data_IF_468257584501
#
_entry.id   IF_468257584501
#
_cell.length_a   1.000
_cell.length_b   1.000
_cell.length_c   1.000
_cell.angle_alpha   90.00
_cell.angle_beta   90.00
_cell.angle_gamma   90.00
#
_symmetry.space_group_name_H-M   'P 1'
#
loop_
_entity.id
_entity.type
_entity.pdbx_description
1 polymer ?
#
# COMPACT_ATOMS: atom_id res chain seq x y z
N UNK A 1 -0.74 2.08 19.76
CA UNK A 1 -1.22 0.94 18.59
C UNK A 1 -2.50 0.07 18.95
N UNK A 2 -2.61 -0.35 19.75
CA UNK A 2 -2.90 -1.52 20.54
C UNK A 2 -5.15 -0.40 20.22
N UNK A 3 -5.19 0.26 20.42
CA UNK A 3 -6.24 1.57 20.18
C UNK A 3 -6.39 1.42 18.36
N UNK A 4 -5.47 0.88 17.69
CA UNK A 4 -6.46 1.47 16.62
C UNK A 4 -6.84 -0.20 15.59
N UNK A 5 -6.26 -1.13 16.19
CA UNK A 5 -6.24 -2.24 15.34
C UNK A 5 -6.63 -3.29 16.32
N UNK A 6 -6.91 -3.58 17.58
CA UNK A 6 -7.74 -4.17 18.78
C UNK A 6 -8.18 -5.40 17.75
N UNK A 7 -9.22 -5.52 16.94
CA UNK A 7 -9.80 -6.42 15.71
C UNK A 7 -8.51 -7.47 15.52
N UNK A 8 -7.55 -7.24 15.15
CA UNK A 8 -6.11 -7.60 14.13
C UNK A 8 -5.07 -8.11 14.82
N UNK A 9 -5.05 -7.07 15.73
CA UNK A 9 -3.72 -7.32 17.38
C UNK A 9 -4.08 -8.56 17.98
N UNK A 10 -5.30 -8.92 18.27
CA UNK A 10 -5.35 -9.26 19.43
C UNK A 10 -5.66 -11.24 19.02
N UNK A 11 -5.24 -11.27 17.72
CA UNK A 11 -5.77 -12.79 17.21
C UNK A 11 -3.95 -13.07 16.12
N UNK A 12 -4.11 -14.15 16.35
CA UNK A 12 -2.37 -14.75 15.59
C UNK A 12 -3.44 -15.18 14.62
N UNK A 13 -2.28 -15.41 13.51
CA UNK A 13 -1.53 -14.27 13.61
C UNK A 13 -2.03 -12.65 12.80
N UNK A 14 -1.66 -12.04 13.76
CA UNK A 14 -1.48 -10.48 13.02
C UNK A 14 -0.49 -9.88 13.41
N UNK A 15 0.03 -8.59 12.60
CA UNK A 15 0.89 -7.79 12.75
C UNK A 15 1.29 -7.60 14.40
N UNK A 16 2.59 -7.05 14.77
CA UNK A 16 3.07 -6.77 16.31
C UNK A 16 2.89 -5.02 15.95
N UNK A 17 2.17 -4.18 16.05
CA UNK A 17 2.12 -2.76 15.96
C UNK A 17 3.23 -1.96 16.58
N UNK A 18 3.67 -2.59 17.36
CA UNK A 18 4.24 -1.94 18.32
C UNK A 18 6.16 -2.65 18.45
N UNK A 19 6.50 -3.88 17.50
CA UNK A 19 7.09 -4.13 17.22
C UNK A 19 8.93 -3.02 17.18
N UNK A 20 8.35 -2.08 16.23
CA UNK A 20 8.97 -1.49 15.55
C UNK A 20 9.12 0.26 15.78
N UNK A 21 8.33 0.37 17.46
CA UNK A 21 7.41 1.45 17.95
C UNK A 21 7.02 2.59 16.71
N UNK A 22 5.90 2.27 15.90
CA UNK A 22 6.20 3.72 14.96
C UNK A 22 5.12 4.52 15.44
N UNK A 23 5.21 6.06 15.46
CA UNK A 23 4.08 7.04 15.49
C UNK A 23 2.79 6.98 14.57
N UNK A 24 2.03 6.33 15.18
CA UNK A 24 1.02 6.38 14.72
C UNK A 24 -0.39 7.34 14.85
N UNK A 25 -0.93 7.96 13.46
CA UNK A 25 -1.46 8.87 13.63
C UNK A 25 -3.13 8.54 13.90
N UNK A 26 -3.96 9.93 15.07
CA UNK A 26 -4.85 9.55 15.80
C UNK A 26 -6.08 9.22 15.14
N UNK A 27 -6.04 9.55 13.42
CA UNK A 27 -6.99 8.56 12.71
C UNK A 27 -7.11 7.21 12.67
N UNK A 28 -6.23 6.86 13.20
CA UNK A 28 -5.35 5.19 12.84
C UNK A 28 -5.31 4.79 11.40
N UNK A 29 -4.95 6.11 10.24
CA UNK A 29 -5.09 5.46 8.83
C UNK A 29 -3.60 5.38 8.95
N UNK A 30 -2.66 5.85 9.06
CA UNK A 30 -1.16 5.55 9.09
C UNK A 30 -0.48 6.04 10.53
N UNK A 31 0.88 6.33 9.52
CA UNK A 31 1.76 6.87 10.67
C UNK A 31 1.90 7.92 10.58
N UNK A 32 2.99 8.71 11.37
CA UNK A 32 2.74 9.94 11.59
C UNK A 32 4.48 10.47 12.06
N UNK A 33 5.32 10.12 10.90
CA UNK A 33 6.46 10.58 11.39
C UNK A 33 6.95 11.71 10.92
N UNK A 34 6.42 12.52 9.67
CA UNK A 34 6.44 13.82 9.14
C UNK A 34 5.61 14.49 9.16
N UNK A 35 5.85 16.37 8.83
CA UNK A 35 5.13 17.14 8.67
C UNK A 35 4.81 17.59 7.28
N UNK A 36 4.08 17.26 7.00
CA UNK A 36 4.10 17.01 4.86
C UNK A 36 3.25 18.63 4.63
N UNK A 37 4.14 19.76 4.58
CA UNK A 37 3.79 21.23 4.14
C UNK A 37 4.54 21.69 3.03
N UNK A 38 4.05 22.80 2.55
CA UNK A 38 4.80 23.32 1.09
C UNK A 38 4.94 22.53 0.02
N UNK A 39 4.18 21.80 -0.36
CA UNK A 39 4.23 20.79 -1.38
C UNK A 39 4.20 21.40 -2.65
N UNK A 40 4.85 21.30 -3.66
CA UNK A 40 5.19 21.93 -5.23
C UNK A 40 4.67 21.45 -6.20
N UNK A 41 5.05 19.80 -6.15
CA UNK A 41 4.76 18.44 -6.63
C UNK A 41 4.60 17.37 -6.35
N UNK A 42 3.29 16.60 -6.42
CA UNK A 42 3.47 15.11 -6.33
C UNK A 42 3.30 14.09 -7.35
N UNK A 43 3.94 12.99 -7.13
CA UNK A 43 4.72 12.07 -7.77
C UNK A 43 3.76 10.65 -7.35
N UNK A 44 3.33 10.22 -8.35
CA UNK A 44 2.98 8.71 -8.27
C UNK A 44 3.25 7.99 -8.33
N UNK A 45 3.52 6.66 -8.07
CA UNK A 45 4.51 5.42 -8.19
C UNK A 45 4.00 4.46 -7.43
N UNK A 46 4.27 3.27 -8.70
CA UNK A 46 3.80 2.00 -7.53
C UNK A 46 3.19 1.28 -9.03
N UNK A 47 2.02 0.12 -8.71
CA UNK A 47 0.86 -0.68 -9.49
C UNK A 47 0.14 -0.42 -9.68
N UNK A 48 -0.60 -1.64 -10.54
CA UNK A 48 -1.97 -1.46 -11.21
C UNK A 48 -3.33 -0.10 -10.17
N UNK A 49 -2.95 -0.66 -8.72
CA UNK A 49 -3.67 0.19 -7.88
C UNK A 49 -3.51 2.02 -8.14
N UNK A 50 -2.32 2.12 -8.05
CA UNK A 50 -1.76 3.55 -8.54
C UNK A 50 -2.47 4.33 -10.49
N UNK A 51 -2.03 3.27 -11.20
CA UNK A 51 -2.71 3.72 -12.27
C UNK A 51 -4.60 3.44 -12.19
N UNK A 52 -4.79 2.78 -11.82
CA UNK A 52 -6.33 2.52 -12.03
C UNK A 52 -6.72 1.63 -12.49
N UNK A 53 -7.46 0.36 -13.06
CA UNK A 53 -7.97 -0.32 -13.75
C UNK A 53 -9.95 -0.24 -13.85
N UNK A 54 -9.89 -0.68 -15.01
CA UNK A 54 -11.17 -0.95 -15.21
C UNK A 54 -11.61 -2.29 -14.49
N UNK A 55 -12.77 -2.43 -14.20
CA UNK A 55 -14.24 -1.61 -14.54
C UNK A 55 -14.57 -0.47 -13.78
N UNK A 56 -13.67 0.34 -13.03
CA UNK A 56 -13.54 1.25 -11.95
C UNK A 56 -13.14 2.58 -12.89
N UNK A 57 -14.04 3.73 -13.30
CA UNK A 57 -14.24 4.93 -13.98
C UNK A 57 -12.90 5.37 -13.38
N UNK A 58 -11.95 5.65 -14.37
CA UNK A 58 -11.09 7.04 -14.35
C UNK A 58 -11.55 8.31 -12.81
N UNK A 59 -12.18 8.50 -13.15
CA UNK A 59 -12.99 9.66 -11.77
C UNK A 59 -13.04 9.43 -10.76
N UNK A 60 -12.99 7.80 -10.10
CA UNK A 60 -13.27 7.33 -9.20
C UNK A 60 -11.98 6.49 -9.06
N UNK A 61 -10.47 6.74 -9.31
CA UNK A 61 -10.23 5.91 -9.34
C UNK A 61 -9.06 6.92 -8.09
N UNK A 62 -8.56 6.36 -6.90
CA UNK A 62 -8.20 7.15 -6.17
C UNK A 62 -6.97 7.99 -6.39
N UNK A 63 -6.28 7.80 -7.36
CA UNK A 63 -5.23 8.96 -7.45
C UNK A 63 -6.07 9.81 -8.07
N UNK A 64 -6.82 9.84 -8.96
CA UNK A 64 -7.49 10.80 -9.18
C UNK A 64 -8.25 11.91 -8.23
N UNK A 65 -9.15 11.10 -7.48
CA UNK A 65 -9.74 12.12 -6.23
C UNK A 65 -8.43 12.68 -4.96
N UNK A 66 -7.58 11.42 -4.65
CA UNK A 66 -6.45 12.36 -3.82
C UNK A 66 -5.97 13.48 -4.52
N UNK A 67 -5.31 13.48 -6.27
CA UNK A 67 -4.88 14.17 -6.47
C UNK A 67 -6.13 16.06 -6.41
N UNK A 68 -7.41 15.65 -6.41
CA UNK A 68 -8.31 16.80 -6.04
C UNK A 68 -8.22 17.76 -5.02
N UNK A 69 -8.00 16.53 -3.65
CA UNK A 69 -8.05 16.56 -2.62
C UNK A 69 -6.22 17.70 -2.32
N UNK A 70 -5.39 17.17 -3.03
CA UNK A 70 -4.37 17.80 -2.74
C UNK A 70 -3.91 19.27 -3.17
N UNK A 71 -4.92 19.88 -4.65
CA UNK A 71 -4.69 20.96 -5.42
C UNK A 71 -5.70 21.61 -4.59
N UNK A 72 -6.37 20.99 -3.45
CA UNK A 72 -7.44 21.89 -2.17
C UNK A 72 -6.37 22.65 -1.45
N UNK A 73 -5.42 21.37 -0.64
CA UNK A 73 -4.81 21.94 0.00
C UNK A 73 -3.58 22.41 -0.40
N UNK A 74 -2.87 22.52 -1.44
CA UNK A 74 -1.40 23.13 -1.49
C UNK A 74 -1.69 23.75 -2.77
N UNK A 75 -3.08 24.23 -2.95
CA UNK A 75 -2.90 24.94 -4.61
C UNK A 75 -3.80 24.74 -5.75
N UNK A 76 -4.04 25.17 -6.91
CA UNK A 76 -4.52 24.77 -7.90
C UNK A 76 -3.17 24.42 -8.97
N UNK A 77 -2.13 25.26 -8.78
CA UNK A 77 -0.92 25.38 -9.52
C UNK A 77 -0.35 23.98 -8.66
N UNK A 78 -0.42 22.96 -7.88
CA UNK A 78 0.18 21.78 -7.81
C UNK A 78 0.35 20.96 -9.19
N UNK A 79 1.71 20.99 -8.97
CA UNK A 79 1.74 19.84 -10.16
C UNK A 79 2.13 18.33 -9.63
N UNK A 80 1.52 17.54 -11.01
CA UNK A 80 1.17 16.56 -10.76
C UNK A 80 1.80 15.44 -11.90
N UNK A 81 2.12 14.43 -11.23
CA UNK A 81 3.22 13.15 -12.32
C UNK A 81 2.67 11.68 -12.06
N UNK A 82 2.51 10.83 -12.83
CA UNK A 82 2.70 9.48 -12.51
C UNK A 82 3.76 8.89 -13.28
N UNK A 83 4.47 7.91 -12.54
CA UNK A 83 5.13 6.90 -13.38
C UNK A 83 4.83 5.66 -13.37
N UNK A 84 3.71 5.04 -12.15
CA UNK A 84 2.83 4.00 -11.78
C UNK A 84 2.66 3.05 -12.94
N UNK A 85 2.89 1.64 -12.97
CA UNK A 85 2.73 1.01 -13.66
C UNK A 85 1.84 -0.27 -13.73
N UNK A 86 1.09 -1.09 -14.73
CA UNK A 86 0.76 -1.93 -14.48
C UNK A 86 1.27 -3.61 -14.45
N UNK A 87 0.97 -4.15 -13.22
CA UNK A 87 1.94 -5.22 -13.09
C UNK A 87 3.25 -5.10 -11.88
N UNK A 88 3.75 -3.85 -11.78
CA UNK A 88 5.01 -3.39 -10.95
C UNK A 88 5.07 -4.22 -10.17
N UNK A 89 6.12 -4.04 -9.34
CA UNK A 89 6.82 -4.97 -8.16
C UNK A 89 7.34 -4.23 -7.50
N UNK A 90 8.04 -4.28 -6.24
CA UNK A 90 8.96 -3.47 -5.39
C UNK A 90 10.55 -2.93 -5.90
N UNK A 91 11.00 -3.75 -6.66
CA UNK A 91 12.03 -3.72 -7.84
C UNK A 91 12.10 -2.90 -8.59
N UNK A 92 10.91 -2.55 -9.73
CA UNK A 92 10.56 -1.66 -10.67
C UNK A 92 10.72 -0.03 -10.30
N UNK A 93 10.42 -0.12 -8.77
CA UNK A 93 10.69 1.31 -8.55
C UNK A 93 12.27 2.07 -8.70
N UNK A 94 13.68 1.12 -8.65
CA UNK A 94 14.44 1.80 -9.04
C UNK A 94 14.94 0.67 -10.07
N UNK A 95 15.24 -0.48 -10.11
CA UNK A 95 16.01 -1.70 -10.82
C UNK A 95 15.14 -2.16 -12.04
N UNK A 96 14.18 -2.66 -12.33
CA UNK A 96 13.65 -3.22 -13.24
C UNK A 96 12.49 -2.43 -14.29
N UNK A 97 11.49 -2.01 -13.53
CA UNK A 97 10.79 -0.97 -14.75
C UNK A 97 11.35 0.64 -14.55
N UNK A 98 12.21 1.06 -13.32
CA UNK A 98 12.73 2.23 -13.21
C UNK A 98 11.97 3.54 -12.81
N UNK A 99 10.48 3.21 -12.55
CA UNK A 99 9.86 4.29 -12.18
C UNK A 99 10.43 5.46 -11.60
N UNK A 100 11.23 5.56 -10.68
CA UNK A 100 12.24 6.70 -10.16
C UNK A 100 12.81 7.49 -11.65
N UNK A 101 13.76 6.43 -11.69
CA UNK A 101 14.46 7.35 -13.02
C UNK A 101 13.41 8.16 -14.37
N UNK A 102 12.14 7.59 -14.75
CA UNK A 102 11.43 7.93 -15.22
C UNK A 102 10.37 9.76 -15.35
N UNK A 103 10.50 9.26 -13.33
CA UNK A 103 9.56 10.56 -13.33
C UNK A 103 11.00 11.50 -12.78
N UNK A 104 11.92 10.99 -12.68
CA UNK A 104 12.69 11.78 -12.28
C UNK A 104 14.09 11.99 -13.10
N UNK A 105 14.23 12.21 -14.42
CA UNK A 105 14.97 11.86 -15.62
C UNK A 105 16.44 12.18 -15.66
N UNK A 106 16.35 13.69 -14.53
CA UNK A 106 17.79 14.61 -14.36
C UNK A 106 18.39 14.21 -13.16
N UNK A 107 17.76 13.14 -12.28
CA UNK A 107 17.87 12.53 -11.13
C UNK A 107 18.19 13.84 -10.10
N UNK A 108 17.31 14.62 -9.93
CA UNK A 108 17.50 15.93 -9.11
C UNK A 108 16.04 16.39 -9.96
N UNK A 109 15.74 16.82 -8.16
CA UNK A 109 13.98 17.48 -8.68
C UNK A 109 13.91 18.92 -7.14
N UNK A 110 13.74 19.94 -7.96
CA UNK A 110 14.09 21.17 -7.39
C UNK A 110 12.48 21.51 -6.65
N UNK A 111 11.50 21.12 -6.85
CA UNK A 111 10.27 20.93 -6.17
C UNK A 111 10.18 20.13 -5.31
N UNK A 112 9.48 21.30 -4.23
CA UNK A 112 9.19 20.18 -2.94
C UNK A 112 8.53 19.33 -3.06
N UNK A 113 8.42 17.68 -3.02
CA UNK A 113 8.00 16.74 -3.82
C UNK A 113 6.95 16.00 -2.80
N UNK A 114 6.38 15.83 -3.13
CA UNK A 114 5.34 14.62 -2.43
C UNK A 114 5.15 13.62 -3.29
N UNK A 115 5.75 12.52 -2.81
CA UNK A 115 5.85 11.08 -3.19
C UNK A 115 4.80 10.02 -2.65
N UNK A 116 3.77 9.67 -3.38
CA UNK A 116 2.57 8.23 -3.27
C UNK A 116 2.66 7.32 -3.55
N UNK A 117 2.92 6.46 -2.95
CA UNK A 117 3.03 4.95 -3.49
C UNK A 117 2.35 3.84 -2.71
N UNK A 118 1.59 3.04 -4.07
CA UNK A 118 1.24 1.60 -3.48
C UNK A 118 1.97 0.58 -4.13
N UNK A 119 2.72 -0.61 -3.53
CA UNK A 119 3.87 -1.70 -4.47
C UNK A 119 3.87 -2.53 -3.30
N UNK A 120 4.25 -3.99 -3.97
CA UNK A 120 4.28 -5.05 -2.99
C UNK A 120 3.18 -6.31 -3.08
N UNK A 121 1.90 -5.77 -4.14
CA UNK A 121 0.96 -6.58 -3.90
C UNK A 121 1.00 -7.43 -5.14
N UNK A 122 1.77 -7.31 -6.40
CA UNK A 122 2.30 -7.51 -7.35
C UNK A 122 3.53 -9.22 -6.89
N UNK A 123 4.11 -8.70 -5.77
CA UNK A 123 5.17 -9.07 -4.98
C UNK A 123 4.66 -10.78 -4.57
N UNK A 124 3.02 -9.88 -3.51
CA UNK A 124 2.99 -11.16 -2.51
C UNK A 124 1.65 -12.13 -3.83
N UNK A 125 0.99 -11.30 -4.97
CA UNK A 125 0.48 -12.64 -6.05
C UNK A 125 1.36 -13.65 -6.48
N UNK A 126 2.67 -13.21 -7.03
CA UNK A 126 3.83 -13.84 -7.30
C UNK A 126 3.76 -15.22 -6.26
N UNK A 127 3.88 -14.83 -5.41
CA UNK A 127 4.63 -16.13 -4.06
C UNK A 127 3.44 -16.85 -3.61
N UNK A 128 2.59 -16.07 -4.05
CA UNK A 128 0.94 -17.21 -3.74
C UNK A 128 0.69 -18.06 -5.08
N UNK A 129 0.59 -17.33 -6.29
CA UNK A 129 1.20 -18.34 -6.91
C UNK A 129 1.66 -18.93 -7.31
N UNK A 130 2.84 -19.33 -6.41
CA UNK A 130 4.16 -20.46 -6.81
C UNK A 130 3.90 -21.25 -5.52
N UNK A 131 2.85 -21.01 -4.88
CA UNK A 131 2.67 -21.62 -3.11
C UNK A 131 4.16 -21.60 -2.39
N UNK A 132 5.08 -20.43 -2.53
CA UNK A 132 6.14 -20.65 -1.36
C UNK A 132 5.57 -21.24 -0.21
N UNK A 133 6.79 -21.94 0.45
CA UNK A 133 7.16 -22.43 1.61
C UNK A 133 6.84 -20.87 2.88
N UNK A 134 6.12 -20.84 3.97
CA UNK A 134 5.97 -19.76 4.86
C UNK A 134 7.72 -19.37 4.77
N UNK A 135 8.94 -20.09 5.03
CA UNK A 135 10.19 -19.75 4.72
C UNK A 135 11.09 -19.21 3.58
N UNK A 136 10.32 -19.46 2.43
CA UNK A 136 10.80 -18.76 1.21
C UNK A 136 9.97 -17.48 1.08
N UNK A 137 8.70 -17.56 1.47
CA UNK A 137 7.81 -16.64 1.30
C UNK A 137 8.73 -15.34 2.07
N UNK A 138 8.97 -15.74 3.36
CA UNK A 138 9.27 -14.78 3.80
C UNK A 138 10.77 -13.97 3.38
N UNK A 139 11.46 -14.95 2.90
CA UNK A 139 12.64 -14.56 2.24
C UNK A 139 12.69 -13.98 1.25
N UNK A 140 11.70 -14.09 0.06
CA UNK A 140 11.38 -13.26 -0.55
C UNK A 140 10.92 -11.42 -0.56
N UNK A 141 10.09 -11.33 0.96
CA UNK A 141 9.27 -10.22 1.54
C UNK A 141 10.34 -10.05 2.15
N UNK A 142 11.74 -9.98 2.74
CA UNK A 142 12.76 -9.75 2.86
C UNK A 142 13.66 -8.54 2.05
N UNK A 143 13.81 -9.45 0.87
CA UNK A 143 14.05 -9.11 -0.35
C UNK A 143 13.37 -7.97 -1.12
N UNK A 144 12.19 -7.76 -1.19
CA UNK A 144 11.35 -7.10 -1.49
C UNK A 144 11.25 -5.92 -0.87
N UNK A 145 11.52 -5.86 0.74
CA UNK A 145 11.80 -4.86 1.58
C UNK A 145 13.01 -4.22 1.76
N UNK A 146 13.91 -4.70 1.45
CA UNK A 146 15.28 -4.30 1.22
C UNK A 146 15.44 -3.38 0.16
N UNK A 147 14.23 -4.09 -0.99
CA UNK A 147 14.26 -2.58 -2.16
C UNK A 147 13.56 -1.72 -2.35
N UNK A 148 12.44 -2.03 -1.63
CA UNK A 148 11.41 -0.61 -1.09
C UNK A 148 12.31 0.66 -0.28
N UNK A 149 13.07 -0.31 0.69
CA UNK A 149 14.17 0.86 1.86
C UNK A 149 15.08 1.53 0.85
N UNK A 150 15.59 1.10 -0.28
CA UNK A 150 16.85 1.89 -1.43
C UNK A 150 16.05 2.55 -2.16
N UNK A 151 14.76 2.53 -2.55
CA UNK A 151 13.66 2.91 -2.93
C UNK A 151 13.38 4.16 -2.03
N UNK A 152 13.03 3.90 -1.34
CA UNK A 152 12.87 5.40 -0.18
C UNK A 152 14.13 6.21 -0.02
N UNK A 153 14.59 5.91 0.19
CA UNK A 153 16.05 6.35 0.99
C UNK A 153 16.38 7.54 -0.50
N UNK A 154 16.45 6.59 -1.44
CA UNK A 154 16.73 7.55 -3.12
C UNK A 154 15.76 8.54 -2.82
N UNK A 155 14.41 8.87 -2.86
CA UNK A 155 13.63 9.42 -2.25
C UNK A 155 13.60 10.83 -1.65
N UNK A 156 14.02 10.21 -0.26
CA UNK A 156 14.94 11.09 0.71
C UNK A 156 16.10 11.87 0.72
N UNK A 157 16.72 11.18 -0.54
CA UNK A 157 18.12 12.05 -0.28
C UNK A 157 17.91 13.07 -0.84
N UNK A 158 18.96 14.31 -0.01
CA UNK A 158 18.93 15.47 -0.41
C UNK A 158 19.73 16.18 -1.84
N UNK A 159 20.54 15.60 -2.08
CA UNK A 159 20.99 14.76 -3.65
C UNK A 159 20.38 14.85 -4.50
N UNK A 160 19.12 14.23 -4.28
CA UNK A 160 18.01 13.96 -5.35
C UNK A 160 17.08 15.15 -5.13
N UNK A 161 16.76 15.61 -3.99
CA UNK A 161 15.83 16.73 -3.41
C UNK A 161 16.00 17.66 -2.41
N UNK A 162 17.21 18.58 -3.36
CA UNK A 162 17.68 19.78 -2.71
C UNK A 162 16.84 20.50 -1.81
N UNK A 163 15.78 20.78 -2.14
CA UNK A 163 14.41 21.49 -1.26
C UNK A 163 13.32 20.62 -0.85
N UNK A 164 13.62 19.04 -0.38
CA UNK A 164 13.28 18.27 0.08
C UNK A 164 12.16 17.20 0.12
N UNK A 165 11.85 16.14 0.20
CA UNK A 165 10.72 15.26 0.11
C UNK A 165 10.09 14.52 0.38
N UNK A 166 8.67 14.11 0.89
CA UNK A 166 8.01 13.53 1.54
C UNK A 166 7.67 12.33 1.02
N UNK A 167 7.67 11.33 1.74
CA UNK A 167 7.19 10.07 1.16
C UNK A 167 6.01 9.44 1.53
N UNK A 168 5.03 9.18 1.10
CA UNK A 168 3.80 8.46 1.97
C UNK A 168 3.67 6.70 1.11
N UNK A 169 3.63 5.57 1.70
CA UNK A 169 3.30 4.76 1.34
C UNK A 169 2.76 3.36 1.86
N UNK A 170 1.83 2.71 0.57
CA UNK A 170 0.34 1.83 1.43
C UNK A 170 1.25 0.84 2.08
N UNK A 171 1.06 -0.44 3.10
CA UNK A 171 1.30 -1.56 2.52
C UNK A 171 0.66 -2.22 1.60
N UNK A 172 0.50 -3.74 2.16
CA UNK A 172 -0.27 -4.53 0.96
C UNK A 172 -1.32 -4.96 1.43
N UNK A 173 -2.82 -4.56 0.90
CA UNK A 173 -3.40 -5.46 1.14
C UNK A 173 -4.00 -6.78 0.47
N UNK A 174 -4.95 -7.70 0.77
CA UNK A 174 -5.38 -9.25 0.03
C UNK A 174 -6.82 -9.06 0.24
N UNK A 175 -7.44 -10.36 -0.80
CA UNK A 175 -8.77 -10.30 -0.83
C UNK A 175 -9.12 -11.48 0.20
N UNK A 176 -8.74 -12.41 0.18
CA UNK A 176 -8.72 -13.41 1.54
C UNK A 176 -9.66 -13.56 2.44
N UNK A 177 -9.18 -12.03 3.56
CA UNK A 177 -9.58 -11.56 4.84
C UNK A 177 -8.79 -12.46 5.50
N UNK A 178 -7.42 -12.89 5.22
CA UNK A 178 -6.62 -13.39 6.17
C UNK A 178 -6.68 -15.09 6.29
N UNK A 179 -7.84 -15.51 5.13
CA UNK A 179 -7.75 -16.91 5.29
C UNK A 179 -7.08 -17.59 4.25
N UNK A 180 -6.27 -17.11 3.65
CA UNK A 180 -5.57 -18.02 2.49
C UNK A 180 -6.45 -19.06 1.23
N UNK A 181 -7.70 -18.47 1.29
CA UNK A 181 -8.47 -19.23 0.14
C UNK A 181 -8.56 -18.53 -1.02
N UNK A 182 -7.14 -18.76 -1.48
CA UNK A 182 -7.38 -17.65 -3.03
C UNK A 182 -8.03 -18.11 -3.86
N UNK A 183 -8.95 -19.16 -3.58
CA UNK A 183 -10.52 -19.42 -4.51
C UNK A 183 -11.55 -19.00 -3.99
N UNK A 184 -11.40 -18.25 -3.01
CA UNK A 184 -12.51 -17.57 -2.72
C UNK A 184 -13.15 -16.09 -3.29
N UNK A 185 -12.45 -15.82 -4.36
CA UNK A 185 -12.85 -15.12 -5.26
C UNK A 185 -13.02 -15.72 -6.65
N UNK A 186 -14.36 -15.64 -6.98
CA UNK A 186 -15.03 -16.44 -8.40
C UNK A 186 -13.90 -16.16 -9.55
N UNK A 187 -13.25 -15.21 -9.88
CA UNK A 187 -12.51 -15.40 -10.76
C UNK A 187 -10.88 -15.54 -10.72
N UNK A 188 -10.73 -15.75 -9.58
CA UNK A 188 -9.22 -16.14 -8.95
C UNK A 188 -8.32 -16.52 -10.07
N UNK A 189 -9.14 -17.65 -10.24
CA UNK A 189 -8.35 -18.56 -11.27
C UNK A 189 -7.76 -18.23 -12.68
N UNK A 190 -8.25 -17.32 -13.09
CA UNK A 190 -7.75 -15.99 -14.69
C UNK A 190 -6.85 -15.46 -14.20
N UNK A 191 -6.26 -15.16 -13.10
CA UNK A 191 -5.06 -14.51 -12.54
C UNK A 191 -4.49 -15.73 -12.25
N UNK A 192 -4.55 -16.65 -12.16
CA UNK A 192 -3.91 -17.78 -11.54
C UNK A 192 -3.52 -18.41 -10.08
N UNK A 193 -4.40 -17.86 -9.76
CA UNK A 193 -4.86 -17.77 -8.27
C UNK A 193 -5.64 -18.48 -7.91
N UNK A 194 -5.95 -19.48 -6.95
CA UNK A 194 -6.32 -20.76 -7.15
C UNK A 194 -6.18 -22.14 -5.67
N UNK A 195 -7.20 -22.81 -5.42
CA UNK A 195 -6.78 -23.36 -4.18
C UNK A 195 -6.80 -22.45 -2.79
N UNK A 196 -5.80 -22.83 -2.02
CA UNK A 196 -5.59 -22.23 -0.52
C UNK A 196 -3.98 -22.13 -0.55
N UNK A 197 -3.04 -21.24 0.64
CA UNK A 197 -2.26 -20.65 0.34
C UNK A 197 -2.32 -20.41 2.07
N UNK A 198 -2.55 -21.58 2.90
CA UNK A 198 -1.96 -21.14 4.56
C UNK A 198 -0.38 -20.13 5.05
N UNK A 199 0.10 -21.24 4.08
CA UNK A 199 1.46 -20.56 4.20
C UNK A 199 2.17 -19.46 4.40
N UNK A 200 1.28 -18.55 3.30
CA UNK A 200 1.61 -17.20 3.22
C UNK A 200 1.13 -16.32 4.43
N UNK A 201 0.28 -16.42 4.94
CA UNK A 201 -0.16 -15.92 5.95
C UNK A 201 0.82 -15.39 6.66
N UNK A 202 1.87 -16.51 7.50
CA UNK A 202 2.68 -15.59 8.30
C UNK A 202 3.83 -14.79 7.41
N UNK A 203 4.06 -15.11 5.85
CA UNK A 203 4.55 -13.95 4.99
C UNK A 203 4.33 -13.05 4.82
N UNK A 204 3.14 -12.83 5.06
CA UNK A 204 1.98 -11.50 4.98
C UNK A 204 2.05 -10.68 5.99
N UNK A 205 1.91 -11.26 7.44
CA UNK A 205 2.11 -10.68 8.40
C UNK A 205 3.99 -10.07 8.76
N UNK A 206 4.55 -11.08 8.42
CA UNK A 206 6.07 -10.45 8.71
C UNK A 206 6.16 -9.32 7.24
N UNK A 207 5.96 -9.27 6.27
CA UNK A 207 5.65 -8.30 4.57
C UNK A 207 5.17 -7.10 5.49
N UNK A 208 4.18 -6.95 6.27
CA UNK A 208 3.28 -5.96 6.97
C UNK A 208 4.44 -5.13 8.08
N UNK A 209 4.90 -5.95 9.19
CA UNK A 209 5.94 -5.54 9.57
C UNK A 209 7.03 -4.78 9.09
N UNK A 210 7.57 -5.32 8.42
CA UNK A 210 8.67 -4.86 7.60
C UNK A 210 7.97 -3.21 6.96
N UNK A 211 7.09 -3.35 6.05
CA UNK A 211 6.65 -2.58 6.11
C UNK A 211 6.61 -1.08 6.94
N UNK A 212 6.04 -1.24 8.31
CA UNK A 212 6.30 -0.63 9.13
C UNK A 212 7.35 0.28 9.88
N UNK A 213 8.94 -1.41 9.78
CA UNK A 213 10.08 -1.04 9.80
C UNK A 213 10.42 0.19 8.96
N UNK A 214 10.42 -0.09 7.55
CA UNK A 214 10.82 0.88 6.74
C UNK A 214 10.91 2.14 6.88
N UNK A 215 9.01 2.26 6.71
CA UNK A 215 8.66 4.05 7.74
C UNK A 215 9.27 4.57 8.69
N UNK A 216 9.68 3.91 9.80
CA UNK A 216 9.96 4.08 11.48
C UNK A 216 11.39 4.52 10.90
N UNK A 217 11.96 3.58 10.09
CA UNK A 217 13.73 3.94 9.99
C UNK A 217 14.35 4.89 8.79
N UNK A 218 13.49 5.11 7.55
CA UNK A 218 13.55 6.22 6.80
C UNK A 218 12.83 7.18 7.47
N UNK A 219 12.30 7.28 8.46
CA UNK A 219 11.44 8.79 9.18
C UNK A 219 10.44 8.81 7.99
N UNK A 220 9.43 8.11 6.95
CA UNK A 220 8.36 8.10 6.32
C UNK A 220 7.27 7.81 6.68
N UNK A 221 6.19 7.95 6.07
CA UNK A 221 4.58 7.79 6.24
C UNK A 221 3.98 6.40 5.73
N UNK A 222 3.58 5.51 6.31
CA UNK A 222 3.16 4.43 5.90
C UNK A 222 1.54 4.73 5.96
N UNK A 223 0.80 4.44 5.38
CA UNK A 223 -0.87 4.14 4.85
C UNK A 223 -1.16 2.84 5.19
N UNK A 224 -1.52 2.66 6.32
CA UNK A 224 -2.65 1.16 6.75
C UNK A 224 -3.37 0.76 6.34
N UNK A 225 -3.13 0.05 4.51
CA UNK A 225 -3.90 -0.37 3.71
C UNK A 225 -4.88 -1.38 3.48
N UNK A 226 -3.60 -2.70 4.06
CA UNK A 226 -3.93 -3.99 4.90
C UNK A 226 -5.12 -3.77 6.21
N UNK A 227 -5.35 -2.92 6.70
CA UNK A 227 -5.43 -2.79 7.88
C UNK A 227 -6.88 -2.41 8.05
N UNK A 228 -7.33 -1.64 6.91
CA UNK A 228 -8.69 -0.72 6.14
C UNK A 228 -8.98 -1.89 5.20
N UNK A 229 -8.50 -2.95 4.45
CA UNK A 229 -9.28 -3.76 3.85
C UNK A 229 -9.84 -5.19 4.32
N UNK A 230 -9.01 -5.43 5.08
CA UNK A 230 -9.04 -6.81 5.99
C UNK A 230 -10.40 -6.54 6.84
N UNK A 231 -11.02 -7.62 6.43
CA UNK A 231 -12.47 -7.87 6.59
C UNK A 231 -13.26 -7.45 5.11
N UNK A 232 -13.21 -6.92 4.05
CA UNK A 232 -13.66 -6.34 2.85
C UNK A 232 -13.54 -6.87 2.06
N UNK A 233 -12.81 -8.08 1.82
CA UNK A 233 -12.85 -9.33 0.78
C UNK A 233 -13.70 -10.02 0.71
N UNK A 234 -13.19 -10.91 -0.07
CA UNK A 234 -14.28 -12.32 -0.69
C UNK A 234 -15.14 -12.92 0.55
N UNK A 235 -13.52 -13.37 1.81
CA UNK A 235 -14.41 -14.22 3.01
C UNK A 235 -14.62 -12.97 4.08
N UNK A 236 -15.40 -11.64 4.00
CA UNK A 236 -15.30 -11.01 4.78
C UNK A 236 -16.88 -11.39 5.24
N UNK A 237 -17.90 -12.08 5.07
CA UNK A 237 -18.83 -12.76 5.77
C UNK A 237 -18.31 -13.98 6.95
N UNK A 238 -17.01 -14.43 6.82
CA UNK A 238 -16.56 -15.28 7.77
C UNK A 238 -16.54 -15.08 9.46
N UNK A 239 -17.39 -14.94 10.11
CA UNK A 239 -17.02 -14.32 11.84
C UNK A 239 -15.71 -15.08 12.27
N UNK A 240 -15.70 -16.46 11.74
CA UNK A 240 -14.56 -16.93 12.37
C UNK A 240 -13.06 -16.33 12.50
N UNK A 241 -12.97 -15.56 10.78
CA UNK A 241 -11.94 -14.84 10.73
C UNK A 241 -11.65 -13.69 11.66
N UNK A 242 -10.41 -13.36 11.78
CA UNK A 242 -9.97 -12.25 12.37
C UNK A 242 -10.15 -11.25 11.96
N UNK A 243 -10.44 -10.59 10.70
CA UNK A 243 -10.86 -9.22 10.11
C UNK A 243 -11.93 -9.27 10.15
N UNK A 244 -13.28 -9.89 10.65
CA UNK A 244 -14.69 -9.65 10.06
C UNK A 244 -14.98 -8.71 11.64
N UNK A 245 -16.04 -7.88 10.40
CA UNK A 245 -16.45 -6.65 10.19
C UNK A 245 -17.79 -6.67 10.82
N UNK A 246 -18.51 -8.04 10.90
CA UNK A 246 -20.16 -7.73 10.51
C UNK A 246 -20.54 -8.32 9.39
N UNK A 247 -21.77 -8.77 9.22
CA UNK A 247 -22.62 -9.18 7.89
C UNK A 247 -23.33 -8.28 7.05
N UNK A 248 -22.94 -6.81 7.47
CA UNK A 248 -22.93 -5.68 6.67
C UNK A 248 -21.86 -5.11 5.85
N UNK A 249 -20.60 -5.59 5.97
CA UNK A 249 -19.43 -5.56 5.41
C UNK A 249 -19.60 -5.17 3.99
N UNK A 250 -19.43 -3.99 3.21
CA UNK A 250 -19.17 -4.15 2.30
C UNK A 250 -18.12 -4.64 1.61
N UNK A 251 -18.41 -5.52 -0.03
CA UNK A 251 -16.82 -5.95 -0.63
C UNK A 251 -16.36 -4.48 -1.00
N UNK A 252 -14.73 -4.66 -1.55
CA UNK A 252 -14.01 -3.49 -1.70
C UNK A 252 -13.33 -4.06 -2.75
N UNK A 253 -13.09 -5.48 -3.05
CA UNK A 253 -12.20 -5.72 -4.00
C UNK A 253 -13.23 -5.89 -5.60
N UNK A 254 -12.96 -5.66 -6.47
CA UNK A 254 -13.86 -6.65 -8.07
C UNK A 254 -13.38 -7.47 -8.61
N UNK A 255 -14.57 -7.89 -9.61
CA UNK A 255 -13.95 -9.15 -9.91
C UNK A 255 -12.83 -9.69 -10.89
N UNK A 256 -12.00 -8.78 -10.76
CA UNK A 256 -10.53 -8.79 -10.93
C UNK A 256 -9.98 -9.50 -9.81
N UNK A 257 -10.39 -9.34 -8.52
CA UNK A 257 -9.61 -9.94 -7.00
C UNK A 257 -9.00 -9.41 -6.43
N UNK A 258 -7.97 -8.58 -7.34
CA UNK A 258 -6.80 -7.89 -6.97
C UNK A 258 -7.18 -6.41 -7.05
N UNK A 259 -7.71 -5.83 -7.77
CA UNK A 259 -8.29 -4.70 -7.52
C UNK A 259 -9.52 -3.94 -6.87
N UNK A 260 -9.49 -2.72 -6.50
CA UNK A 260 -10.49 -2.19 -5.38
C UNK A 260 -11.78 -2.06 -6.69
N UNK A 261 -12.64 -1.70 -5.86
CA UNK A 261 -14.20 -1.12 -6.51
C UNK A 261 -13.78 0.20 -6.11
N UNK A 262 -15.03 0.97 -7.21
CA UNK A 262 -14.88 2.69 -6.52
C UNK A 262 -15.07 2.87 -5.07
N UNK A 263 -15.89 2.36 -4.73
CA UNK A 263 -15.56 2.45 -2.89
C UNK A 263 -14.43 2.09 -2.03
N UNK A 264 -13.68 0.87 -2.94
CA UNK A 264 -12.33 0.87 -2.50
C UNK A 264 -11.21 1.71 -2.48
N UNK A 265 -11.17 1.97 -3.94
CA UNK A 265 -10.40 3.44 -4.15
C UNK A 265 -10.77 4.73 -3.49
N UNK A 266 -12.26 4.71 -2.74
CA UNK A 266 -12.34 6.14 -2.27
C UNK A 266 -11.93 6.08 -0.95
N UNK A 267 -11.67 4.83 -0.33
CA UNK A 267 -11.57 4.78 1.33
C UNK A 267 -9.77 4.80 1.34
N UNK A 268 -9.11 4.28 -0.05
CA UNK A 268 -7.35 4.48 -0.19
C UNK A 268 -7.16 6.11 -0.51
N UNK A 269 -8.21 6.95 -1.36
CA UNK A 269 -7.68 8.32 -1.12
C UNK A 269 -8.20 8.92 -0.26
N UNK A 270 -9.30 8.24 0.54
CA UNK A 270 -9.21 9.62 2.21
C UNK A 270 -8.23 8.95 3.13
N UNK A 271 -7.90 8.18 2.93
CA UNK A 271 -6.59 7.15 4.10
C UNK A 271 -5.30 8.20 4.00
N UNK A 272 -4.85 7.93 2.63
CA UNK A 272 -3.74 8.76 2.43
C UNK A 272 -4.12 9.84 2.48
N UNK A 273 -4.97 11.00 2.24
CA UNK A 273 -5.54 12.10 2.66
C UNK A 273 -5.22 12.57 3.92
N UNK A 274 -5.65 11.47 4.96
CA UNK A 274 -5.69 11.62 6.56
C UNK A 274 -4.08 11.78 6.95
N UNK A 275 -3.38 10.13 6.08
CA UNK A 275 -1.79 10.66 6.78
C UNK A 275 -1.17 12.02 5.86
N UNK A 276 -1.35 12.51 5.04
CA UNK A 276 -1.04 13.28 4.61
C UNK A 276 -0.89 14.85 5.36
N UNK A 277 -2.56 14.63 5.95
CA UNK A 277 -2.91 15.52 6.93
C UNK A 277 -2.16 15.12 8.02
N UNK A 278 -1.61 14.20 8.62
CA UNK A 278 -1.10 14.22 9.93
C UNK A 278 -2.14 14.03 10.78
N UNK A 279 -3.69 13.60 10.45
CA UNK A 279 -4.55 13.64 11.66
C UNK A 279 -4.89 12.17 11.73
#
# INVERSE_FOLDING_TARGET
>A
AADCFQDIAGSTPGPDYDKHKPTIAKSCAGTHHQTIAGVEKVVFLGDSVTVGTPPTPQKDFYRTRLEATLKQKFGAGLEVASCAEWGARVDDLLEGGKQIEECFPTGVEDKKTLIVMTNGGNDLAAWAKSKLSTAAAVAEADAALDLLRDAVEWLKSPAHFPNGSFVVFANVYEYTDTSGNLASCPTASLSGLSGTWPEGIPALVHFEEGFMKVAVDTQTDLMFLFEHFCGRGFKRQDASLQCYRGPGAPLWFDLTCIHPTPAGHEQIALQFAKVIDGT
#
